data_IF_885717884843
#
_entry.id   IF_885717884843
#
_cell.length_a   1.000
_cell.length_b   1.000
_cell.length_c   1.000
_cell.angle_alpha   90.00
_cell.angle_beta   90.00
_cell.angle_gamma   90.00
#
_symmetry.space_group_name_H-M   'P 1'
#
loop_
_entity.id
_entity.type
_entity.pdbx_description
1 polymer ?
#
# COMPACT_ATOMS: atom_id res chain seq x y z
N UNK A 1 4.29 -2.77 -6.05
CA UNK A 1 4.75 -2.80 -6.96
C UNK A 1 3.29 -2.92 -8.09
N UNK A 2 2.32 -4.50 -7.72
CA UNK A 2 1.55 -4.65 -8.09
C UNK A 2 0.34 -3.85 -7.56
N UNK A 3 -1.23 -3.73 -7.77
CA UNK A 3 -2.08 -4.24 -7.09
C UNK A 3 -3.17 -4.59 -7.97
N UNK A 4 -3.85 -5.52 -7.26
CA UNK A 4 -5.52 -5.85 -7.92
C UNK A 4 -6.55 -4.98 -7.79
N UNK A 5 -7.45 -4.33 -8.70
CA UNK A 5 -8.41 -3.56 -8.87
C UNK A 5 -9.38 -3.25 -7.20
N UNK A 6 -9.57 -4.58 -6.65
CA UNK A 6 -10.36 -5.08 -5.45
C UNK A 6 -9.52 -4.49 -4.25
N UNK A 7 -8.23 -4.56 -4.34
CA UNK A 7 -7.54 -4.62 -3.02
C UNK A 7 -7.35 -2.86 -3.02
N UNK A 8 -7.08 -1.96 -4.46
CA UNK A 8 -7.21 -0.79 -4.78
C UNK A 8 -8.46 -0.11 -4.03
N UNK A 9 -9.53 -0.93 -4.24
CA UNK A 9 -10.86 -0.63 -4.08
C UNK A 9 -10.94 0.17 -2.55
N UNK A 10 -10.48 -1.20 -1.66
CA UNK A 10 -10.26 -1.33 -0.49
C UNK A 10 -9.72 0.06 0.13
N UNK A 11 -8.81 0.61 -0.62
CA UNK A 11 -7.99 1.74 -0.09
C UNK A 11 -8.74 3.16 -0.72
N UNK A 12 -9.31 3.04 -1.76
CA UNK A 12 -10.20 4.19 -1.82
C UNK A 12 -11.65 4.06 -0.47
N UNK A 13 -12.02 3.25 -0.48
CA UNK A 13 -13.08 3.19 0.58
C UNK A 13 -12.51 3.69 1.61
N UNK A 14 -11.12 3.25 2.25
CA UNK A 14 -10.92 3.93 3.55
C UNK A 14 -10.35 4.95 3.31
N UNK A 15 -9.89 5.67 2.62
CA UNK A 15 -9.41 7.40 1.64
C UNK A 15 -10.90 8.42 2.42
N UNK A 16 -11.94 7.61 1.55
CA UNK A 16 -13.15 8.14 1.34
C UNK A 16 -13.99 8.37 2.62
N UNK A 17 -14.03 7.39 3.59
CA UNK A 17 -14.65 7.01 5.44
C UNK A 17 -13.80 7.92 6.08
N UNK A 18 -12.36 8.14 5.55
CA UNK A 18 -11.67 8.97 6.67
C UNK A 18 -11.53 10.34 5.97
N UNK A 19 -11.78 11.04 4.99
CA UNK A 19 -11.20 12.24 4.21
C UNK A 19 -9.63 12.29 4.03
N UNK A 20 -9.62 11.06 4.07
CA UNK A 20 -7.87 10.37 3.98
C UNK A 20 -7.27 10.83 2.56
N UNK A 21 -5.92 10.86 2.29
CA UNK A 21 -4.98 10.93 0.98
C UNK A 21 -4.08 9.81 0.55
N UNK A 22 -4.52 9.13 -0.46
CA UNK A 22 -3.93 8.26 -1.06
C UNK A 22 -2.77 9.09 -2.18
N UNK A 23 -1.08 8.47 -1.38
CA UNK A 23 0.21 8.77 -2.10
C UNK A 23 0.96 7.88 -2.33
N UNK A 24 1.64 8.07 -3.92
CA UNK A 24 1.90 6.88 -4.28
C UNK A 24 3.70 6.99 -4.01
N UNK A 25 4.44 6.28 -3.47
CA UNK A 25 5.59 6.63 -2.56
C UNK A 25 6.68 5.99 -3.65
N UNK A 26 7.95 6.72 -3.73
CA UNK A 26 9.39 6.23 -4.14
C UNK A 26 9.48 4.34 -4.34
N UNK A 27 8.86 3.70 -3.19
CA UNK A 27 9.15 2.41 -2.83
C UNK A 27 8.00 1.55 -3.65
N UNK A 28 7.02 1.71 -4.35
CA UNK A 28 6.09 1.08 -5.21
C UNK A 28 5.10 0.87 -4.04
N UNK A 29 4.48 1.67 -3.22
CA UNK A 29 3.73 1.81 -2.20
C UNK A 29 3.07 2.82 -2.24
N UNK A 30 1.30 2.44 -1.64
CA UNK A 30 0.33 3.15 -1.66
C UNK A 30 0.64 3.18 -0.08
N UNK A 31 0.33 5.33 0.26
CA UNK A 31 0.44 5.66 1.86
C UNK A 31 -0.84 6.52 1.76
N UNK A 32 -1.63 5.70 3.12
CA UNK A 32 -2.78 6.61 3.30
C UNK A 32 -2.34 7.43 4.54
N UNK A 33 -2.96 8.87 3.82
CA UNK A 33 -1.89 10.24 5.04
C UNK A 33 -3.50 10.49 5.43
N UNK A 34 -3.50 11.85 6.33
CA UNK A 34 -4.17 12.31 6.68
C UNK A 34 -5.73 11.55 7.53
N UNK A 35 -5.10 10.73 8.32
CA UNK A 35 -5.78 9.70 9.26
C UNK A 35 -5.93 10.35 10.77
N UNK A 36 -6.80 10.50 11.41
CA UNK A 36 -6.59 10.81 12.77
C UNK A 36 -5.97 10.02 13.45
N UNK A 37 -5.49 10.20 14.99
CA UNK A 37 -4.87 8.88 15.95
C UNK A 37 -6.22 7.93 16.17
N UNK A 38 -7.31 8.60 16.37
CA UNK A 38 -8.24 7.53 16.50
C UNK A 38 -8.88 7.07 16.09
N UNK A 39 -8.56 6.90 14.68
CA UNK A 39 -9.37 6.94 13.45
C UNK A 39 -8.55 5.80 12.96
N UNK A 40 -6.98 5.67 13.16
CA UNK A 40 -6.21 4.74 12.69
C UNK A 40 -6.46 3.03 12.76
N UNK A 41 -7.26 2.63 14.14
CA UNK A 41 -7.84 1.10 14.28
C UNK A 41 -8.90 0.75 13.33
N UNK A 42 -9.67 1.24 13.14
CA UNK A 42 -10.76 1.19 12.37
C UNK A 42 -10.36 1.02 11.05
N UNK A 43 -9.61 2.24 10.35
CA UNK A 43 -8.43 2.18 9.18
C UNK A 43 -8.26 0.65 9.13
N UNK A 44 -7.93 0.51 9.97
CA UNK A 44 -6.97 -1.62 9.61
C UNK A 44 -7.79 -2.57 9.54
N UNK A 45 -9.14 -2.45 10.47
CA UNK A 45 -10.31 -2.74 10.44
C UNK A 45 -10.80 -3.21 9.17
N UNK A 46 -11.58 -2.03 8.73
CA UNK A 46 -11.76 -1.93 7.44
C UNK A 46 -10.81 -2.41 5.81
N UNK A 47 -9.71 -2.37 6.54
CA UNK A 47 -8.40 -2.80 5.58
C UNK A 47 -8.28 -4.15 5.57
N UNK A 48 -9.16 -5.08 6.71
CA UNK A 48 -8.98 -6.35 6.40
C UNK A 48 -6.81 -6.63 6.51
N UNK A 49 -6.38 -5.67 7.52
CA UNK A 49 -4.81 -5.66 7.72
C UNK A 49 -4.38 -6.05 8.76
N UNK A 50 -3.28 -6.34 9.04
CA UNK A 50 -2.95 -6.16 10.46
C UNK A 50 -1.56 -4.87 9.89
N UNK A 51 -1.24 -4.37 10.90
CA UNK A 51 0.00 -3.38 11.15
C UNK A 51 1.36 -4.69 10.89
N UNK A 52 2.43 -3.71 10.12
CA UNK A 52 3.25 -4.78 9.53
C UNK A 52 3.97 -4.53 10.92
N UNK A 53 5.07 -5.49 11.14
CA UNK A 53 5.96 -5.61 12.90
C UNK A 53 6.27 -4.38 13.21
N UNK A 54 7.08 -4.19 14.55
CA UNK A 54 6.97 -3.24 15.26
C UNK A 54 8.66 -3.03 15.50
N UNK A 55 9.48 -4.01 15.53
CA UNK A 55 11.26 -3.95 15.48
C UNK A 55 11.73 -2.90 14.56
N UNK A 56 12.52 -2.08 14.74
CA UNK A 56 13.26 -0.90 13.82
C UNK A 56 14.09 -1.75 13.20
N UNK A 57 15.20 -2.91 13.23
CA UNK A 57 15.99 -3.29 12.10
C UNK A 57 15.38 -3.83 11.33
N UNK A 58 14.86 -4.08 9.96
CA UNK A 58 14.53 -4.80 9.04
C UNK A 58 14.62 -4.50 7.72
N UNK A 59 14.33 -5.47 6.68
CA UNK A 59 14.37 -4.87 5.19
C UNK A 59 12.84 -4.34 5.16
N UNK A 60 12.66 -2.98 4.70
CA UNK A 60 11.40 -2.51 4.67
C UNK A 60 10.66 -2.27 3.64
N UNK A 61 11.46 -2.21 2.36
CA UNK A 61 10.81 -1.88 0.90
C UNK A 61 11.64 -2.61 -0.22
N UNK A 62 10.81 -3.37 -0.87
CA UNK A 62 11.63 -3.99 -2.16
C UNK A 62 11.07 -3.75 -3.24
N UNK A 63 11.81 -3.04 -3.91
CA UNK A 63 11.29 -2.61 -5.50
C UNK A 63 11.33 -3.48 -6.43
N UNK A 64 10.36 -3.49 -7.67
CA UNK A 64 10.51 -4.56 -8.46
C UNK A 64 10.42 -4.08 -10.05
N UNK A 65 10.54 -4.38 -10.56
CA UNK A 65 10.72 -4.11 -11.99
C UNK A 65 9.33 -4.87 -12.54
N UNK A 66 8.66 -4.65 -13.86
CA UNK A 66 7.23 -5.14 -13.92
C UNK A 66 7.61 -6.60 -14.79
N UNK A 67 8.60 -7.36 -14.92
CA UNK A 67 9.21 -8.72 -15.04
C UNK A 67 8.92 -8.59 -16.51
N UNK A 68 8.92 -10.12 -16.95
CA UNK A 68 9.03 -10.25 -18.27
C UNK A 68 7.12 -10.25 -18.90
N UNK A 69 6.31 -10.71 -17.75
CA UNK A 69 4.95 -10.38 -17.80
C UNK A 69 4.55 -8.91 -18.39
N UNK A 70 5.01 -7.74 -18.08
CA UNK A 70 4.44 -6.18 -18.15
C UNK A 70 5.17 -5.59 -19.10
N UNK A 71 6.64 -6.19 -19.08
CA UNK A 71 8.05 -5.55 -19.76
C UNK A 71 8.04 -5.98 -21.16
N UNK A 72 8.09 -5.73 -22.43
CA UNK A 72 8.49 -6.13 -23.20
C UNK A 72 10.57 -6.49 -23.97
N UNK A 73 10.51 -5.35 -22.73
CA UNK A 73 12.30 -4.95 -22.49
C UNK A 73 13.43 -5.61 -21.07
N UNK A 74 12.01 -6.82 -20.24
CA UNK A 74 12.76 -7.33 -19.75
C UNK A 74 13.66 -8.20 -19.71
N UNK A 75 14.68 -8.34 -18.93
CA UNK A 75 15.98 -9.07 -18.87
C UNK A 75 15.58 -10.45 -17.78
N UNK A 76 14.61 -10.36 -16.99
CA UNK A 76 14.99 -11.48 -16.08
C UNK A 76 13.58 -11.28 -15.13
N UNK A 77 13.31 -11.97 -14.20
CA UNK A 77 11.68 -11.89 -13.91
C UNK A 77 12.53 -12.65 -11.79
#
# INVERSE_FOLDING_TARGET
>A
GFIQPDQLQKYIDVANEFGAVLKLTGSQRIMITNLKAEDVDKAWEMLGMEPAYTVSNRVRSVKICPGTTFCKRAKQD
#
